data_IF_330949173997
#
_entry.id   IF_330949173997
#
_cell.length_a   1.000
_cell.length_b   1.000
_cell.length_c   1.000
_cell.angle_alpha   90.00
_cell.angle_beta   90.00
_cell.angle_gamma   90.00
#
_symmetry.space_group_name_H-M   'P 1'
#
loop_
_entity.id
_entity.type
_entity.pdbx_description
1 polymer ?
#
# COMPACT_ATOMS: atom_id res chain seq x y z
N UNK A 1 -14.26 7.80 11.12
CA UNK A 1 -14.36 6.40 10.52
C UNK A 1 -13.01 6.50 9.25
N UNK A 2 -12.24 5.52 9.59
CA UNK A 2 -10.76 5.29 9.17
C UNK A 2 -10.95 5.52 7.76
N UNK A 3 -9.68 6.27 7.11
CA UNK A 3 -10.23 6.61 5.71
C UNK A 3 -8.26 5.71 5.05
N UNK A 4 -8.41 5.40 4.06
CA UNK A 4 -7.04 4.42 3.71
C UNK A 4 -6.87 5.48 2.26
N UNK A 5 -5.91 4.95 1.65
CA UNK A 5 -5.15 5.32 0.71
C UNK A 5 -4.48 4.33 0.18
N UNK A 6 -4.48 3.68 -0.86
CA UNK A 6 -3.45 2.63 -1.58
C UNK A 6 -3.16 3.23 -3.15
N UNK A 7 -1.84 3.87 -3.19
CA UNK A 7 -1.59 3.92 -4.38
C UNK A 7 -1.00 2.88 -5.42
N UNK A 8 -1.46 2.36 -6.69
CA UNK A 8 -1.50 1.74 -7.59
C UNK A 8 -0.91 2.33 -8.70
N UNK A 9 0.14 1.51 -9.22
CA UNK A 9 0.76 1.89 -10.89
C UNK A 9 0.71 1.10 -11.66
N UNK A 10 -0.08 0.13 -11.22
CA UNK A 10 -0.31 -1.33 -12.56
C UNK A 10 0.72 -2.25 -12.62
N UNK A 11 0.96 -2.61 -14.04
CA UNK A 11 2.05 -3.12 -13.92
C UNK A 11 3.59 -2.51 -14.76
N UNK A 12 3.55 -1.10 -14.54
CA UNK A 12 4.57 -0.39 -14.57
C UNK A 12 5.40 -0.41 -13.36
N UNK A 13 4.96 -0.95 -12.33
CA UNK A 13 5.38 -1.13 -10.69
C UNK A 13 6.34 -2.48 -10.42
N UNK A 14 6.01 -3.24 -11.80
CA UNK A 14 6.59 -4.91 -11.31
C UNK A 14 7.60 -5.02 -12.42
N UNK A 15 8.36 -4.25 -12.85
CA UNK A 15 9.41 -4.76 -13.39
C UNK A 15 10.32 -5.70 -13.38
N UNK A 16 10.91 -6.34 -12.50
CA UNK A 16 11.50 -6.98 -11.59
C UNK A 16 10.79 -8.19 -11.57
N UNK A 17 9.63 -8.69 -11.61
CA UNK A 17 9.12 -9.90 -11.75
C UNK A 17 9.05 -10.55 -13.33
N UNK A 18 10.48 -11.81 -12.66
CA UNK A 18 10.79 -12.50 -13.90
C UNK A 18 9.65 -13.57 -14.63
N UNK A 19 8.49 -12.36 -15.31
CA UNK A 19 7.14 -13.46 -15.47
C UNK A 19 6.85 -12.71 -16.86
N UNK A 20 5.54 -13.02 -17.59
CA UNK A 20 5.13 -12.39 -18.95
C UNK A 20 4.19 -11.14 -18.51
N UNK A 21 4.46 -10.10 -19.53
CA UNK A 21 3.32 -8.90 -19.00
C UNK A 21 2.31 -8.88 -18.55
N UNK A 22 1.29 -10.23 -19.15
CA UNK A 22 0.17 -10.54 -18.65
C UNK A 22 0.50 -11.16 -17.21
N UNK A 23 1.13 -11.98 -16.98
CA UNK A 23 1.48 -12.69 -15.89
C UNK A 23 1.80 -11.21 -14.71
N UNK A 24 2.61 -10.75 -14.88
CA UNK A 24 2.89 -9.35 -14.03
C UNK A 24 1.73 -8.54 -13.65
N UNK A 25 0.98 -8.24 -14.76
CA UNK A 25 -0.33 -7.47 -14.85
C UNK A 25 -1.58 -8.25 -13.69
N UNK A 26 -1.53 -9.62 -14.21
CA UNK A 26 -2.28 -10.49 -13.60
C UNK A 26 -1.83 -10.59 -11.66
N UNK A 27 -0.97 -10.60 -11.30
CA UNK A 27 -0.22 -10.89 -10.37
C UNK A 27 -0.45 -9.51 -8.97
N UNK A 28 0.02 -8.28 -9.86
CA UNK A 28 -0.38 -7.25 -9.91
C UNK A 28 -1.40 -6.63 -9.19
N UNK A 29 -2.69 -6.59 -10.10
CA UNK A 29 -4.31 -7.20 -9.94
C UNK A 29 -4.54 -7.87 -8.39
N UNK A 30 -4.29 -8.69 -8.71
CA UNK A 30 -4.59 -9.84 -7.97
C UNK A 30 -4.05 -9.79 -6.28
N UNK A 31 -2.04 -9.37 -5.62
CA UNK A 31 -2.14 -7.97 -4.69
C UNK A 31 -3.02 -7.09 -4.65
N UNK A 32 -3.13 -6.29 -5.20
CA UNK A 32 -4.48 -5.27 -4.79
C UNK A 32 -5.88 -5.31 -4.78
N UNK A 33 -5.69 -6.63 -5.09
CA UNK A 33 -7.36 -7.30 -4.62
C UNK A 33 -7.25 -7.47 -3.28
N UNK A 34 -6.03 -8.40 -3.28
CA UNK A 34 -6.17 -8.59 -1.67
C UNK A 34 -6.08 -7.72 -0.63
N UNK A 35 -5.00 -6.71 -0.73
CA UNK A 35 -4.70 -4.97 -0.18
C UNK A 35 -6.53 -4.51 -0.06
N UNK A 36 -7.05 -4.56 -1.09
CA UNK A 36 -8.74 -3.55 -1.16
C UNK A 36 -9.01 -4.92 0.14
N UNK A 37 -9.33 -5.88 -0.34
CA UNK A 37 -10.13 -6.67 0.53
C UNK A 37 -10.26 -6.26 1.90
N UNK A 38 -8.26 -6.17 2.42
CA UNK A 38 -8.46 -5.93 3.73
C UNK A 38 -8.50 -4.32 4.35
N UNK A 39 -8.02 -3.67 3.32
CA UNK A 39 -8.85 -1.79 3.23
C UNK A 39 -10.39 -1.67 3.33
N UNK A 40 -10.96 -1.47 2.42
CA UNK A 40 -12.11 -1.83 2.49
C UNK A 40 -13.37 -2.69 3.86
N UNK A 41 -13.10 -3.17 4.19
CA UNK A 41 -13.35 -4.27 5.45
C UNK A 41 -13.51 -3.16 6.73
N UNK A 42 -11.93 -2.29 6.69
CA UNK A 42 -11.89 -1.38 8.00
C UNK A 42 -12.44 0.35 7.39
N UNK A 43 -12.36 0.81 6.23
CA UNK A 43 -13.31 1.79 6.38
C UNK A 43 -13.39 2.19 4.35
N UNK A 44 -13.29 3.46 4.67
CA UNK A 44 -13.66 4.55 3.40
C UNK A 44 -12.13 4.27 2.74
N UNK A 45 -12.08 3.67 1.13
CA UNK A 45 -10.66 3.49 0.69
C UNK A 45 -10.52 3.81 -0.62
N UNK A 46 -9.85 4.95 -0.53
CA UNK A 46 -9.27 5.52 -2.05
C UNK A 46 -8.10 4.46 -2.75
N UNK A 47 -8.04 4.75 -4.05
CA UNK A 47 -7.20 3.73 -4.70
C UNK A 47 -6.87 4.75 -5.94
N UNK A 48 -5.53 5.31 -5.86
CA UNK A 48 -4.84 6.17 -6.51
C UNK A 48 -4.59 5.23 -7.96
N UNK A 49 -5.35 5.70 -9.31
CA UNK A 49 -4.62 5.11 -10.51
C UNK A 49 -4.50 5.51 -12.00
N UNK A 50 -4.01 5.39 -12.57
CA UNK A 50 -4.09 5.59 -13.73
C UNK A 50 -4.63 4.19 -14.51
N UNK A 51 -4.39 2.99 -13.89
CA UNK A 51 -5.09 1.55 -14.90
C UNK A 51 -6.09 1.38 -14.81
N UNK A 52 -6.62 1.20 -16.05
CA UNK A 52 -8.38 1.02 -15.95
C UNK A 52 -8.68 -0.36 -15.49
N UNK A 53 -7.52 -1.62 -15.53
CA UNK A 53 -8.20 -2.52 -14.92
C UNK A 53 -8.06 -2.47 -13.04
N UNK A 54 -7.19 -1.58 -12.67
CA UNK A 54 -7.25 -1.47 -11.00
C UNK A 54 -7.78 -0.09 -10.92
N UNK A 55 -8.83 0.55 -11.55
CA UNK A 55 -9.97 1.21 -11.22
C UNK A 55 -10.71 0.17 -11.69
N UNK A 56 -11.22 -0.39 -12.31
CA UNK A 56 -12.21 -1.66 -12.42
C UNK A 56 -12.58 -2.77 -11.22
N UNK A 57 -11.29 -2.82 -10.83
CA UNK A 57 -11.16 -3.90 -9.67
C UNK A 57 -11.05 -2.89 -8.34
N UNK A 58 -11.24 -1.48 -8.66
CA UNK A 58 -11.16 -0.97 -6.97
C UNK A 58 -12.91 -0.23 -6.48
N UNK A 59 -13.63 -0.27 -8.21
CA UNK A 59 -14.90 -0.42 -7.99
C UNK A 59 -15.67 -1.56 -7.67
N UNK A 60 -15.25 -2.99 -8.19
CA UNK A 60 -15.88 -4.23 -7.92
C UNK A 60 -15.72 -4.17 -6.30
N UNK A 61 -14.49 -3.65 -5.55
CA UNK A 61 -13.98 -4.58 -4.08
C UNK A 61 -14.79 -2.96 -2.98
N UNK A 62 -15.54 -2.19 -3.42
CA UNK A 62 -16.17 -1.02 -2.90
C UNK A 62 -15.18 -0.12 -2.33
N UNK A 63 -14.16 -0.39 -2.92
CA UNK A 63 -12.85 1.14 -3.16
C UNK A 63 -13.56 2.29 -4.23
N UNK A 64 -13.10 3.58 -3.67
CA UNK A 64 -13.37 4.69 -4.66
C UNK A 64 -12.12 4.74 -5.41
N UNK A 65 -12.31 5.49 -6.72
CA UNK A 65 -11.16 4.74 -7.59
C UNK A 65 -10.39 6.35 -7.87
N UNK A 66 -9.03 6.96 -7.83
CA UNK A 66 -8.92 8.54 -7.91
C UNK A 66 -7.67 8.52 -9.27
N UNK A 67 -7.58 9.30 -10.27
CA UNK A 67 -7.00 9.75 -11.07
C UNK A 67 -5.97 9.66 -10.62
N UNK A 68 -4.46 9.16 -11.34
CA UNK A 68 -3.21 9.46 -10.82
C UNK A 68 -2.62 10.82 -11.91
N UNK A 69 -2.38 11.49 -10.71
CA UNK A 69 -1.51 12.68 -10.88
C UNK A 69 -0.21 12.86 -12.09
N UNK A 70 0.12 12.01 -12.07
CA UNK A 70 1.46 12.12 -12.70
C UNK A 70 2.55 11.97 -11.48
N UNK A 71 3.85 12.15 -11.28
CA UNK A 71 4.46 12.95 -10.55
C UNK A 71 5.37 11.66 -9.10
N UNK A 72 4.91 10.42 -9.54
CA UNK A 72 5.06 9.19 -8.51
C UNK A 72 4.27 9.50 -7.45
N UNK A 73 4.47 8.20 -6.72
CA UNK A 73 3.92 7.83 -5.44
C UNK A 73 3.70 8.80 -4.70
N UNK A 74 4.76 9.78 -4.44
CA UNK A 74 4.66 10.84 -3.50
C UNK A 74 2.97 11.84 -3.85
N UNK A 75 3.15 12.18 -4.96
CA UNK A 75 1.94 13.06 -5.85
C UNK A 75 0.69 12.53 -6.02
N UNK A 76 0.75 11.15 -6.13
CA UNK A 76 -0.63 10.04 -6.12
C UNK A 76 -1.03 10.06 -4.91
N UNK A 77 -0.23 9.78 -3.32
CA UNK A 77 -1.05 9.64 -2.33
C UNK A 77 -1.27 11.27 -1.96
N UNK A 78 -0.87 12.35 -2.47
CA UNK A 78 -0.95 13.52 -1.94
C UNK A 78 -2.22 14.26 -2.49
N UNK A 79 -2.75 13.46 -3.96
CA UNK A 79 -4.36 13.83 -4.62
C UNK A 79 -5.12 13.18 -4.02
N UNK A 80 -4.87 12.24 -3.66
CA UNK A 80 -6.15 11.60 -2.76
C UNK A 80 -6.38 11.92 -0.94
N UNK A 81 -5.07 12.58 -0.75
CA UNK A 81 -5.61 12.98 0.60
C UNK A 81 -6.46 14.58 0.48
N UNK A 82 -6.08 14.70 -0.61
CA UNK A 82 -6.83 16.30 -0.78
C UNK A 82 -8.72 15.83 -0.77
N UNK A 83 -8.82 14.67 -1.09
CA UNK A 83 -10.10 14.18 -1.24
C UNK A 83 -10.87 13.53 0.10
N UNK A 84 -10.13 13.67 1.34
CA UNK A 84 -10.80 13.14 2.49
C UNK A 84 -10.97 14.09 3.48
N UNK A 85 -11.49 14.09 4.51
CA UNK A 85 -11.98 14.88 5.35
C UNK A 85 -10.89 14.55 6.65
N UNK A 86 -10.63 15.18 7.91
CA UNK A 86 -10.15 15.20 9.35
C UNK A 86 -10.45 13.75 9.60
N UNK A 87 -8.91 13.19 9.99
CA UNK A 87 -8.91 11.67 10.71
C UNK A 87 -7.79 11.03 10.17
N UNK A 88 -7.47 10.42 11.20
CA UNK A 88 -6.40 8.98 10.83
C UNK A 88 -6.30 8.78 9.45
N UNK A 89 -5.08 8.59 8.46
CA UNK A 89 -5.21 7.74 7.32
C UNK A 89 -3.95 7.28 7.26
N UNK A 90 -4.11 5.94 7.18
CA UNK A 90 -3.25 5.08 7.09
C UNK A 90 -2.95 4.79 5.21
N UNK A 91 -2.00 4.59 4.87
CA UNK A 91 -1.30 4.63 3.31
C UNK A 91 -0.41 3.65 3.09
N UNK A 92 -0.87 2.27 2.65
CA UNK A 92 -0.48 1.52 2.14
C UNK A 92 -0.33 1.02 0.70
N UNK A 93 0.59 0.22 0.63
CA UNK A 93 1.10 -0.09 -1.26
C UNK A 93 0.48 -1.19 -1.47
N UNK A 94 0.18 -1.54 -2.06
CA UNK A 94 -0.82 -2.03 -3.33
C UNK A 94 0.07 -3.53 -3.70
N UNK A 95 1.05 -3.96 -3.21
CA UNK A 95 2.32 -4.79 -3.23
C UNK A 95 2.27 -6.05 -1.88
N UNK A 96 1.59 -5.98 -0.64
CA UNK A 96 1.82 -6.32 0.24
C UNK A 96 0.44 -7.40 0.31
N UNK A 97 0.48 -8.18 -0.51
CA UNK A 97 -0.51 -9.83 -0.50
C UNK A 97 -0.71 -10.57 0.96
N UNK A 98 0.21 -9.90 1.72
CA UNK A 98 -0.61 -11.10 3.06
C UNK A 98 -0.96 -9.93 3.93
N UNK A 99 -1.42 -8.85 3.96
CA UNK A 99 -1.98 -8.11 4.71
C UNK A 99 -3.52 -8.27 5.16
N UNK A 100 -3.72 -8.51 6.18
CA UNK A 100 -5.48 -8.32 6.79
C UNK A 100 -5.68 -6.94 7.34
N UNK A 101 -7.00 -7.37 7.56
CA UNK A 101 -7.74 -6.17 8.25
C UNK A 101 -7.14 -5.70 9.87
N UNK A 102 -6.49 -6.39 10.45
CA UNK A 102 -5.79 -6.28 11.73
C UNK A 102 -4.63 -5.55 11.86
N UNK A 103 -4.17 -5.79 10.84
CA UNK A 103 -2.43 -4.94 10.67
C UNK A 103 -3.09 -3.85 10.24
N UNK A 104 -3.48 -3.08 9.19
CA UNK A 104 -4.55 -1.63 9.25
C UNK A 104 -4.88 -1.23 10.23
N UNK A 105 -5.54 -1.74 11.06
CA UNK A 105 -5.91 -1.46 12.65
C UNK A 105 -4.91 -1.03 13.48
N UNK A 106 -3.59 -1.70 13.86
CA UNK A 106 -2.65 -1.71 13.93
C UNK A 106 -1.76 -0.58 13.94
N UNK A 107 -1.84 -0.37 12.44
CA UNK A 107 -1.02 0.41 11.79
C UNK A 107 -1.57 1.99 11.95
N UNK A 108 -3.38 1.87 11.92
CA UNK A 108 -3.63 3.27 12.32
C UNK A 108 -3.64 3.97 13.68
N UNK A 109 -3.46 2.73 14.76
CA UNK A 109 -3.47 3.23 16.49
C UNK A 109 -2.16 3.85 16.48
N UNK A 110 -0.79 4.09 16.32
CA UNK A 110 0.35 5.04 16.48
C UNK A 110 -0.35 6.04 15.53
N UNK A 111 -1.43 6.28 14.53
CA UNK A 111 -1.97 7.99 14.21
C UNK A 111 -2.95 8.37 15.23
N UNK A 112 -3.57 7.11 15.77
CA UNK A 112 -4.50 7.55 16.89
C UNK A 112 -3.42 8.19 18.23
N UNK A 113 -2.92 7.58 18.41
CA UNK A 113 -1.75 8.20 19.25
C UNK A 113 -1.09 9.65 19.26
N UNK A 114 -1.45 10.22 17.87
CA UNK A 114 -0.91 11.32 17.84
C UNK A 114 0.72 11.61 17.12
N UNK A 115 0.81 9.90 16.32
CA UNK A 115 2.13 9.32 15.79
C UNK A 115 1.98 9.37 14.34
N UNK A 116 2.89 10.02 13.73
CA UNK A 116 3.47 9.38 12.25
C UNK A 116 3.51 7.73 12.38
N UNK A 117 3.32 6.79 12.03
CA UNK A 117 3.33 5.43 12.16
C UNK A 117 3.94 4.93 10.35
N UNK A 118 4.85 4.37 10.64
CA UNK A 118 5.66 3.72 9.45
C UNK A 118 6.20 2.17 9.28
N UNK A 119 5.71 1.48 8.34
CA UNK A 119 6.43 -0.09 8.00
C UNK A 119 7.61 0.19 7.00
N UNK A 120 8.59 -0.16 7.64
CA UNK A 120 9.82 -0.01 6.64
C UNK A 120 9.81 -1.23 5.77
N UNK A 121 10.08 -1.53 5.21
CA UNK A 121 10.28 -2.41 4.09
C UNK A 121 11.79 -3.00 3.78
N UNK A 122 12.91 -4.17 3.64
CA UNK A 122 13.54 -4.40 3.81
C UNK A 122 15.25 -3.83 3.20
N UNK A 123 14.67 -2.94 2.23
CA UNK A 123 15.67 -2.16 1.57
C UNK A 123 15.53 -1.15 1.96
N UNK A 124 15.28 -0.60 2.89
CA UNK A 124 14.29 0.96 3.79
C UNK A 124 13.34 1.59 3.25
N UNK A 125 12.90 1.44 2.03
CA UNK A 125 12.01 1.89 1.81
C UNK A 125 10.62 2.18 2.65
N UNK A 126 9.03 2.42 2.49
CA UNK A 126 8.48 2.63 3.38
C UNK A 126 6.92 1.91 2.66
N UNK A 127 6.78 1.07 3.16
CA UNK A 127 5.55 0.23 2.52
C UNK A 127 4.35 0.41 2.84
N UNK A 128 4.38 1.40 4.37
CA UNK A 128 2.98 1.34 4.57
C UNK A 128 3.22 2.75 5.75
N UNK A 129 1.90 3.72 5.80
CA UNK A 129 2.34 4.64 6.55
C UNK A 129 1.15 5.10 7.47
N UNK A 130 0.93 6.18 8.63
CA UNK A 130 -0.50 5.98 9.13
C UNK A 130 0.06 7.55 9.83
N UNK A 131 -0.43 8.47 8.99
CA UNK A 131 -0.85 9.73 9.52
C UNK A 131 -1.85 10.06 10.59
N UNK A 132 -1.50 10.93 11.86
CA UNK A 132 -2.90 11.64 12.43
C UNK A 132 -3.93 12.44 11.29
N UNK A 133 -2.85 13.55 11.09
CA UNK A 133 -4.22 14.15 9.83
C UNK A 133 -3.26 14.35 8.29
N UNK A 134 -3.80 14.83 8.02
CA UNK A 134 -3.41 14.70 6.55
C UNK A 134 -2.50 15.55 5.96
N UNK A 135 -2.25 16.56 6.73
CA UNK A 135 -1.62 17.88 6.91
C UNK A 135 -0.04 17.64 7.03
N UNK A 136 -0.02 16.35 7.93
CA UNK A 136 1.40 16.01 8.21
C UNK A 136 2.29 15.31 7.48
N UNK A 137 1.67 15.18 6.25
CA UNK A 137 2.22 14.38 5.14
C UNK A 137 3.13 15.21 4.19
N UNK A 138 4.33 14.40 4.06
CA UNK A 138 5.15 15.38 2.86
C UNK A 138 5.34 13.96 2.03
N UNK A 139 5.78 14.39 0.56
CA UNK A 139 6.15 13.54 -0.52
C UNK A 139 7.22 12.37 -0.57
N UNK A 140 7.67 11.60 0.43
CA UNK A 140 9.01 11.79 0.70
C UNK A 140 9.25 9.74 0.24
N UNK A 141 8.65 9.49 -0.42
CA UNK A 141 8.42 7.70 -1.16
C UNK A 141 9.48 7.77 -1.87
N UNK A 142 10.56 6.22 -2.07
CA UNK A 142 11.60 5.99 -2.67
C UNK A 142 12.81 5.27 -2.09
N UNK A 143 13.89 5.35 -2.50
CA UNK A 143 14.77 4.42 -1.56
C UNK A 143 15.04 5.55 -0.27
N UNK A 144 15.21 4.90 0.83
CA UNK A 144 15.35 5.50 1.92
C UNK A 144 14.07 6.22 2.62
N UNK A 145 13.02 5.59 2.26
CA UNK A 145 11.79 6.82 2.82
C UNK A 145 11.82 6.80 4.16
N UNK A 146 11.42 5.37 4.67
CA UNK A 146 11.53 5.29 6.19
C UNK A 146 12.67 6.25 6.85
N UNK A 147 13.60 6.15 6.25
CA UNK A 147 14.58 6.79 7.27
C UNK A 147 14.04 8.52 7.13
N UNK A 148 13.54 8.94 6.21
CA UNK A 148 12.64 10.19 5.72
C UNK A 148 11.46 10.80 6.53
N UNK A 149 10.91 10.03 6.35
CA UNK A 149 9.71 10.23 7.14
C UNK A 149 9.93 9.81 8.74
N UNK A 150 10.82 9.08 9.38
CA UNK A 150 11.02 9.75 10.76
C UNK A 150 11.61 10.95 10.95
N UNK A 151 12.72 11.45 10.11
CA UNK A 151 13.31 12.43 9.61
C UNK A 151 12.48 13.70 9.94
N UNK A 152 11.51 13.82 9.06
CA UNK A 152 10.26 14.76 9.07
C UNK A 152 9.32 14.65 10.01
N UNK A 153 9.07 14.11 10.61
CA UNK A 153 8.63 13.72 12.08
C UNK A 153 9.43 14.39 12.97
N UNK A 154 10.46 14.06 12.84
CA UNK A 154 11.08 14.84 14.31
C UNK A 154 11.29 16.47 14.00
N UNK A 155 11.26 16.81 12.56
CA UNK A 155 11.58 17.99 12.13
C UNK A 155 10.49 19.09 12.25
N UNK A 156 9.14 18.36 12.43
CA UNK A 156 8.16 19.39 12.56
C UNK A 156 7.26 19.05 14.17
N UNK A 157 7.95 17.98 14.95
CA UNK A 157 7.81 18.12 16.53
C UNK A 157 6.80 16.65 16.68
N UNK A 158 6.51 16.30 15.90
CA UNK A 158 5.52 14.96 16.05
C UNK A 158 6.11 13.61 16.19
N UNK A 159 6.01 13.02 17.25
CA UNK A 159 6.21 11.34 17.76
C UNK A 159 6.17 10.44 16.05
N UNK A 160 7.49 9.91 15.42
CA UNK A 160 7.61 8.60 14.79
C UNK A 160 7.60 7.69 15.15
N UNK A 161 6.81 6.48 14.59
CA UNK A 161 6.86 5.16 15.57
C UNK A 161 6.98 3.85 13.96
N UNK A 162 7.99 3.62 14.47
CA UNK A 162 8.46 2.08 13.73
C UNK A 162 7.47 1.17 13.98
N UNK A 163 6.40 0.78 12.99
CA UNK A 163 5.44 -0.28 13.45
C UNK A 163 6.19 -1.41 12.88
N UNK A 164 6.25 -2.41 13.55
CA UNK A 164 6.30 -4.17 13.39
C UNK A 164 5.15 -5.18 12.94
N UNK A 165 4.85 -4.24 11.94
CA UNK A 165 3.79 -5.26 11.46
C UNK A 165 4.10 -6.27 10.10
N UNK A 166 4.59 -7.47 10.03
CA UNK A 166 5.12 -8.05 9.43
C UNK A 166 4.51 -8.57 7.91
N UNK A 167 3.21 -8.58 8.05
CA UNK A 167 2.63 -8.78 7.12
C UNK A 167 2.62 -7.43 5.76
N UNK A 168 2.95 -6.10 6.50
CA UNK A 168 3.03 -4.99 5.99
C UNK A 168 4.77 -4.66 5.86
N UNK A 169 5.55 -5.43 6.03
CA UNK A 169 7.03 -5.06 5.79
C UNK A 169 7.84 -6.18 4.74
N UNK A 170 6.56 -7.34 4.23
CA UNK A 170 6.85 -7.86 3.40
C UNK A 170 6.45 -7.63 2.08
N UNK A 171 6.73 -6.52 1.00
CA UNK A 171 6.25 -6.49 -0.40
C UNK A 171 7.17 -7.52 -0.85
N UNK A 172 6.22 -7.67 -2.45
CA UNK A 172 6.52 -8.49 -3.26
C UNK A 172 7.30 -7.76 -4.44
N UNK A 173 8.26 -7.77 -4.81
CA UNK A 173 9.11 -7.53 -5.89
C UNK A 173 9.15 -8.63 -6.84
N UNK A 174 10.01 -9.30 -6.42
CA UNK A 174 10.09 -10.89 -7.19
C UNK A 174 9.24 -12.40 -6.96
N UNK A 175 9.37 -12.88 -8.07
CA UNK A 175 8.44 -14.17 -7.59
C UNK A 175 9.02 -15.33 -6.57
N UNK A 176 10.76 -14.58 -6.57
CA UNK A 176 11.36 -15.75 -4.81
C UNK A 176 10.36 -15.03 -3.91
N UNK A 177 9.98 -13.76 -3.46
CA UNK A 177 9.02 -13.20 -2.38
C UNK A 177 7.58 -13.74 -2.03
N UNK A 178 7.28 -14.19 -4.24
CA UNK A 178 6.14 -14.55 -3.84
C UNK A 178 5.86 -16.09 -3.53
N UNK A 179 6.97 -16.62 -3.90
CA UNK A 179 7.31 -18.38 -3.38
C UNK A 179 7.44 -18.06 -1.64
N UNK A 180 8.31 -17.16 -1.27
CA UNK A 180 8.49 -17.13 0.18
C UNK A 180 7.48 -16.69 0.94
N UNK A 181 6.60 -16.26 0.77
CA UNK A 181 5.29 -15.96 1.27
C UNK A 181 4.88 -16.94 1.40
N UNK A 182 4.14 -17.50 0.38
CA UNK A 182 3.64 -19.37 0.03
C UNK A 182 1.79 -18.72 0.54
N UNK A 183 1.52 -19.48 1.07
CA UNK A 183 0.30 -19.67 1.65
C UNK A 183 -0.20 -18.75 2.64
N UNK A 184 1.10 -17.57 3.24
CA UNK A 184 0.52 -16.42 3.61
C UNK A 184 0.12 -14.87 2.91
N UNK A 185 0.24 -15.15 1.48
CA UNK A 185 -0.42 -14.17 0.51
C UNK A 185 -2.01 -14.39 1.25
N UNK A 186 -2.68 -13.82 0.16
CA UNK A 186 -4.00 -13.23 -0.07
C UNK A 186 -4.55 -14.38 -0.68
N UNK A 187 -5.76 -14.92 -1.14
CA UNK A 187 -6.05 -15.84 -1.76
C UNK A 187 -6.57 -15.42 -2.94
N UNK A 188 -6.50 -14.31 -3.85
CA UNK A 188 -6.41 -14.05 -4.69
C UNK A 188 -5.28 -13.54 -5.65
N UNK A 189 -4.27 -13.77 -4.77
CA UNK A 189 -2.70 -13.83 -5.32
C UNK A 189 -2.78 -15.06 -5.04
N UNK A 190 -2.48 -15.93 -4.37
CA UNK A 190 -2.73 -17.59 -4.16
C UNK A 190 -3.11 -18.35 -5.57
N UNK A 191 -4.53 -17.78 -5.70
CA UNK A 191 -4.94 -18.15 -7.19
C UNK A 191 -4.12 -17.97 -8.34
N UNK A 192 -3.96 -16.50 -8.46
CA UNK A 192 -3.09 -16.38 -9.95
C UNK A 192 -1.47 -17.15 -9.64
N UNK A 193 -0.81 -16.88 -8.67
CA UNK A 193 0.34 -17.92 -8.35
C UNK A 193 0.36 -18.91 -8.94
N UNK A 194 -1.11 -19.73 -8.33
CA UNK A 194 -0.90 -21.60 -8.94
C UNK A 194 -0.42 -21.78 -10.51
N UNK A 195 -1.47 -20.81 -11.16
CA UNK A 195 -1.55 -20.96 -12.47
C UNK A 195 -0.44 -20.34 -12.63
N UNK A 196 0.42 -19.28 -12.66
CA UNK A 196 1.81 -19.27 -13.09
C UNK A 196 2.85 -20.06 -13.17
N UNK A 197 2.55 -20.72 -12.04
CA UNK A 197 3.87 -21.88 -11.68
C UNK A 197 3.67 -22.87 -12.33
N UNK A 198 2.61 -23.25 -13.07
CA UNK A 198 2.35 -24.49 -13.59
C UNK A 198 2.01 -24.51 -15.02
N UNK A 199 2.84 -23.43 -15.72
CA UNK A 199 2.95 -22.63 -17.04
C UNK A 199 4.01 -22.45 -17.54
#
# INVERSE_FOLDING_TARGET
MTQIVVPFRGESGKQRLDASAEARSRLSLAMLGDVLAAATALGRTLVVTGDPAGRALAEELGAEPVAEPGGGQGAAVGAALELLGDGTVPVVNADLPCVVPHDLRTLAGAAELGAIGYVEAEDGTTNALALPARELFAPLYGGGSAARFRDHADGIGVTAIACAIPNLADDVDTLEDLRRLGLRAGPRTQAVLSGVLHA
#
